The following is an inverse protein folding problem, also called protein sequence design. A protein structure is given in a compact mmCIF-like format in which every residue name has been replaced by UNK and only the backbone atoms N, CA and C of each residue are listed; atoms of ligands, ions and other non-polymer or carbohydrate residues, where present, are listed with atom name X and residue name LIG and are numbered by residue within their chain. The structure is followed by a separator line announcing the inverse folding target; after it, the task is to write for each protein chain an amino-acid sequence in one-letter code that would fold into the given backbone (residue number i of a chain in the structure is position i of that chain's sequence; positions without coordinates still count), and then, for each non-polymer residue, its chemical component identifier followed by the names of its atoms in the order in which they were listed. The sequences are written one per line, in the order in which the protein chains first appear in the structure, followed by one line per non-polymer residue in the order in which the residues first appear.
data_IF_874366379748
#
_entry.id   IF_874366379748
#
_cell.length_a   1.000
_cell.length_b   1.000
_cell.length_c   1.000
_cell.angle_alpha   90.00
_cell.angle_beta   90.00
_cell.angle_gamma   90.00
#
_symmetry.space_group_name_H-M   'P 1'
#
loop_
_entity.id
_entity.type
_entity.pdbx_description
1 polymer ?
#
# COMPACT_ATOMS: atom_id res chain seq x y z
N UNK A 1 13.37 -16.75 -0.94
CA UNK A 1 12.12 -15.60 -0.49
C UNK A 1 10.23 -16.04 -1.76
N UNK A 2 9.58 -16.45 -0.51
CA UNK A 2 8.03 -17.19 -1.54
C UNK A 2 8.03 -16.37 -2.70
N UNK A 3 7.17 -16.19 -3.19
CA UNK A 3 6.76 -15.35 -4.38
C UNK A 3 5.55 -15.18 -4.28
N UNK A 4 5.14 -13.75 -3.63
CA UNK A 4 4.03 -13.26 -3.70
C UNK A 4 3.25 -12.35 -4.86
N UNK A 5 2.10 -12.10 -5.14
CA UNK A 5 1.80 -11.37 -6.34
C UNK A 5 0.67 -10.26 -5.56
N UNK A 6 0.68 -10.30 -4.44
CA UNK A 6 -0.23 -9.07 -4.08
C UNK A 6 0.41 -9.36 -2.14
N UNK A 7 -0.12 -7.86 -1.46
CA UNK A 7 -0.05 -8.58 -0.36
C UNK A 7 -0.49 -9.30 0.54
N UNK A 8 -0.01 -9.96 1.66
CA UNK A 8 -1.06 -10.89 2.38
C UNK A 8 -2.29 -10.52 3.26
N UNK A 9 -1.41 -9.92 3.49
CA UNK A 9 -3.20 -8.94 4.28
C UNK A 9 -3.84 -7.78 3.44
N UNK A 10 -5.51 -7.23 4.04
CA UNK A 10 -5.95 -6.32 3.02
C UNK A 10 -4.89 -4.77 3.45
N UNK A 11 -5.07 -4.43 1.93
CA UNK A 11 -4.06 -2.99 2.37
C UNK A 11 -4.48 -2.00 0.81
N UNK A 12 -4.48 -0.84 1.11
CA UNK A 12 -5.63 0.39 0.38
C UNK A 12 -4.73 0.43 -0.91
N UNK A 13 -4.08 0.22 -2.04
CA UNK A 13 -3.14 1.29 -2.73
C UNK A 13 -2.19 0.16 -3.16
N UNK A 14 -2.23 -1.12 -2.81
CA UNK A 14 -1.15 -1.74 -2.85
C UNK A 14 -0.65 -2.19 -4.62
N UNK A 15 0.27 -2.55 -5.31
CA UNK A 15 0.58 -2.00 -6.74
C UNK A 15 0.84 -3.04 -7.58
N UNK A 16 -0.11 -3.94 -7.09
CA UNK A 16 -0.41 -5.22 -7.18
C UNK A 16 -0.42 -5.31 -8.75
N UNK A 17 -1.49 -4.43 -9.29
CA UNK A 17 -1.98 -4.23 -10.50
C UNK A 17 -0.74 -3.82 -11.70
N UNK A 18 0.52 -3.34 -11.24
CA UNK A 18 2.63 -3.18 -11.84
C UNK A 18 2.46 -3.71 -11.79
N UNK A 19 2.80 -5.14 -11.10
CA UNK A 19 3.91 -6.11 -10.78
C UNK A 19 4.51 -6.32 -12.06
N UNK A 20 4.10 -6.34 -13.16
CA UNK A 20 4.03 -7.59 -14.46
C UNK A 20 5.12 -6.06 -14.92
N UNK A 21 4.33 -4.91 -15.70
CA UNK A 21 5.19 -4.45 -15.84
C UNK A 21 6.51 -3.64 -14.89
N UNK A 22 6.44 -3.35 -14.00
CA UNK A 22 7.25 -3.05 -12.70
C UNK A 22 8.61 -3.93 -13.10
N UNK A 23 7.99 -5.43 -13.02
CA UNK A 23 9.30 -6.33 -12.97
C UNK A 23 10.21 -6.51 -14.48
N UNK A 24 9.22 -5.98 -15.70
CA UNK A 24 9.68 -5.56 -16.67
C UNK A 24 10.94 -4.68 -16.51
N UNK A 25 10.64 -3.42 -16.14
CA UNK A 25 10.98 -2.51 -15.94
C UNK A 25 12.51 -2.48 -15.15
N UNK A 26 12.17 -3.30 -13.85
CA UNK A 26 13.57 -3.56 -13.12
C UNK A 26 14.84 -4.13 -13.46
N UNK A 27 14.49 -4.62 -15.11
CA UNK A 27 15.73 -5.16 -15.84
C UNK A 27 16.26 -3.82 -16.83
N UNK A 28 16.08 -2.39 -16.65
CA UNK A 28 16.97 -1.33 -16.37
C UNK A 28 18.00 -0.70 -15.72
N UNK A 29 17.70 -1.68 -14.39
CA UNK A 29 17.98 -1.14 -13.74
C UNK A 29 19.24 -2.16 -12.97
N UNK A 30 20.33 -1.93 -11.98
CA UNK A 30 21.10 -2.89 -11.79
C UNK A 30 20.39 -3.70 -10.42
N UNK A 31 20.96 -5.57 -10.73
CA UNK A 31 20.54 -6.19 -9.75
C UNK A 31 21.08 -5.61 -8.18
N UNK A 32 22.41 -5.31 -8.06
CA UNK A 32 23.12 -5.31 -7.00
C UNK A 32 22.91 -3.73 -6.44
N UNK A 33 21.69 -2.79 -7.28
CA UNK A 33 21.52 -1.91 -6.64
C UNK A 33 21.27 -1.93 -4.99
N UNK A 34 21.30 -0.55 -4.50
CA UNK A 34 20.30 -0.22 -2.97
C UNK A 34 19.00 0.03 -3.54
N UNK A 35 18.18 -0.40 -3.43
CA UNK A 35 16.53 0.04 -3.71
C UNK A 35 16.10 0.66 -2.28
N UNK A 36 15.54 1.54 -2.51
CA UNK A 36 14.65 2.85 -1.27
C UNK A 36 13.71 2.84 -1.30
N UNK A 37 12.53 1.97 -0.66
CA UNK A 37 11.03 2.51 -0.81
C UNK A 37 11.14 2.96 0.65
N UNK A 38 10.54 4.63 -0.31
CA UNK A 38 10.69 5.39 0.48
C UNK A 38 8.74 5.55 1.04
N UNK A 39 8.08 5.17 0.24
CA UNK A 39 6.78 5.09 0.85
C UNK A 39 6.09 3.43 1.05
N UNK A 40 6.79 2.81 1.66
CA UNK A 40 6.62 1.20 1.58
C UNK A 40 5.08 0.57 1.80
N UNK A 41 4.25 1.54 2.37
CA UNK A 41 2.76 1.08 2.73
C UNK A 41 2.72 -0.74 2.82
N UNK A 42 2.62 -1.15 2.17
CA UNK A 42 2.18 -2.66 2.25
C UNK A 42 3.50 -3.56 1.82
N UNK A 43 4.70 -3.06 1.64
CA UNK A 43 5.73 -3.76 1.41
C UNK A 43 5.63 -4.60 0.01
N UNK A 44 4.91 -4.41 -0.55
CA UNK A 44 4.42 -5.49 -1.90
C UNK A 44 5.80 -4.95 -3.13
N UNK A 45 6.10 -3.81 -3.10
CA UNK A 45 7.07 -3.42 -4.03
C UNK A 45 8.63 -3.89 -3.62
N UNK A 46 8.91 -3.44 -2.28
CA UNK A 46 10.22 -4.18 -1.87
C UNK A 46 10.11 -5.64 -1.33
N UNK A 47 9.31 -6.11 -1.59
CA UNK A 47 8.82 -7.45 -1.48
C UNK A 47 9.59 -8.12 -3.17
N UNK A 48 8.71 -7.71 -3.93
CA UNK A 48 9.10 -8.06 -5.75
C UNK A 48 10.51 -7.41 -5.53
N UNK A 49 11.22 -6.32 -5.21
CA UNK A 49 12.20 -6.49 -5.35
C UNK A 49 13.06 -7.56 -5.17
N UNK A 50 13.39 -7.69 -3.82
CA UNK A 50 14.05 -8.29 -3.03
C UNK A 50 13.55 -10.03 -3.57
N UNK A 51 12.67 -10.39 -4.17
CA UNK A 51 12.19 -11.69 -4.54
C UNK A 51 13.21 -11.37 -5.78
N UNK A 52 12.78 -10.49 -6.92
CA UNK A 52 13.45 -10.74 -8.00
C UNK A 52 14.85 -10.36 -7.87
N UNK A 53 15.37 -9.79 -7.52
CA UNK A 53 17.35 -9.59 -7.07
C UNK A 53 17.53 -9.49 -5.71
N UNK A 54 17.73 -11.41 -5.67
CA UNK A 54 17.97 -11.54 -4.28
C UNK A 54 19.15 -10.98 -3.63
N UNK A 55 20.58 -10.01 -4.64
CA UNK A 55 21.40 -9.77 -4.09
C UNK A 55 21.23 -8.60 -4.06
N UNK A 56 20.25 -8.14 -4.32
CA UNK A 56 20.20 -5.99 -3.71
C UNK A 56 19.94 -6.04 -2.66
N UNK A 57 20.62 -4.82 -2.02
CA UNK A 57 20.00 -4.44 -0.90
C UNK A 57 18.60 -3.51 -0.71
N UNK A 58 17.83 -4.25 0.11
CA UNK A 58 16.16 -3.48 -0.28
C UNK A 58 15.89 -2.55 1.35
N UNK A 59 15.58 -1.38 1.36
CA UNK A 59 15.82 -1.00 2.61
C UNK A 59 13.91 -0.36 2.20
N UNK A 60 13.28 -0.94 3.46
CA UNK A 60 11.34 -0.78 3.67
C UNK A 60 11.38 -0.13 4.18
N UNK A 61 10.51 1.24 3.98
CA UNK A 61 9.95 2.13 4.98
C UNK A 61 8.64 1.79 5.51
N UNK A 62 8.44 1.24 6.78
CA UNK A 62 7.04 0.75 7.15
C UNK A 62 6.91 1.92 8.34
N UNK A 63 6.19 2.67 7.51
CA UNK A 63 5.63 4.03 8.12
C UNK A 63 4.35 3.61 8.70
N UNK A 64 3.28 2.61 7.83
CA UNK A 64 1.67 2.59 8.15
C UNK A 64 2.06 1.08 9.80
N UNK A 65 3.15 0.52 10.12
CA UNK A 65 3.24 -0.27 10.56
C UNK A 65 2.47 -1.86 10.10
N UNK A 66 2.78 -1.64 9.00
CA UNK A 66 1.92 -2.80 8.26
C UNK A 66 2.74 -4.32 8.65
N UNK A 67 4.11 -4.12 8.90
CA UNK A 67 4.73 -5.25 9.75
C UNK A 67 4.47 -5.80 11.09
N UNK A 68 3.78 -5.10 11.86
CA UNK A 68 2.97 -5.53 13.14
C UNK A 68 1.66 -6.32 12.75
N UNK A 69 1.05 -5.85 11.66
CA UNK A 69 0.23 -6.88 11.23
C UNK A 69 0.40 -8.07 10.49
N UNK A 70 1.57 -8.38 10.14
CA UNK A 70 2.02 -9.51 9.65
C UNK A 70 2.55 -10.08 10.94
N UNK A 71 3.22 -9.65 11.96
CA UNK A 71 3.48 -10.40 12.79
C UNK A 71 2.80 -10.86 13.78
N UNK A 72 1.52 -10.38 13.74
CA UNK A 72 0.46 -10.84 14.42
C UNK A 72 -0.43 -11.23 13.65
N UNK A 73 -0.07 -12.18 12.44
CA UNK A 73 -1.42 -12.81 11.55
C UNK A 73 -2.09 -14.31 11.85
N UNK A 74 -1.47 -14.99 12.85
CA UNK A 74 -1.61 -15.66 13.51
C UNK A 74 -2.33 -15.53 14.65
N UNK A 75 -2.56 -14.18 15.61
CA UNK A 75 -4.19 -13.91 16.12
C UNK A 75 -4.95 -13.41 15.49
N UNK A 76 -4.65 -12.22 14.34
CA UNK A 76 -5.83 -12.28 13.17
C UNK A 76 -7.04 -13.58 13.01
N UNK A 77 -6.07 -14.31 12.47
CA UNK A 77 -6.37 -16.25 12.01
C UNK A 77 -7.24 -16.96 12.70
N UNK A 78 -6.82 -17.18 14.19
CA UNK A 78 -7.77 -17.06 15.50
C UNK A 78 -8.88 -16.77 15.51
N UNK A 79 -8.77 -15.08 15.47
CA UNK A 79 -10.16 -14.88 15.66
C UNK A 79 -11.35 -14.94 15.00
N UNK A 80 -10.47 -14.70 13.47
CA UNK A 80 -11.57 -15.21 11.89
C UNK A 80 -11.78 -16.39 11.82
N UNK A 81 -11.06 -17.41 12.76
CA UNK A 81 -11.72 -19.23 13.02
C UNK A 81 -12.86 -18.96 13.90
N UNK A 82 -12.77 -17.76 15.26
CA UNK A 82 -14.16 -17.90 16.12
C UNK A 82 -14.76 -17.56 15.55
N UNK A 83 -14.82 -16.48 14.51
CA UNK A 83 -16.01 -15.85 13.57
C UNK A 83 -16.94 -16.67 12.59
N UNK A 84 -16.27 -17.45 11.35
CA UNK A 84 -16.53 -18.26 10.90
C UNK A 84 -18.01 -18.65 11.03
N UNK A 85 -18.09 -19.70 12.33
CA UNK A 85 -19.14 -20.44 12.25
C UNK A 85 -19.75 -19.36 12.84
N UNK A 86 -19.93 -18.06 13.42
CA UNK A 86 -20.89 -16.83 14.00
C UNK A 86 -21.53 -16.64 12.62
N UNK A 87 -20.41 -16.32 11.48
CA UNK A 87 -20.95 -15.66 9.74
C UNK A 87 -21.88 -16.90 9.58
N UNK A 88 -21.45 -18.17 9.77
CA UNK A 88 -22.04 -19.22 8.89
C UNK A 88 -23.31 -19.75 9.15
N UNK A 89 -24.11 -19.05 10.10
CA UNK A 89 -25.54 -19.22 10.38
C UNK A 89 -26.23 -17.85 9.85
N UNK A 90 -25.81 -17.25 8.95
CA UNK A 90 -26.41 -16.33 7.47
C UNK A 90 -25.77 -17.30 6.23
N UNK A 91 -26.62 -18.08 6.26
CA UNK A 91 -26.60 -18.87 4.81
C UNK A 91 -26.10 -18.14 3.91
N UNK A 92 -26.79 -17.03 3.21
CA UNK A 92 -26.30 -15.79 1.98
C UNK A 92 -25.20 -14.99 2.62
N UNK A 93 -23.93 -15.40 1.70
CA UNK A 93 -22.78 -14.60 1.30
C UNK A 93 -22.86 -13.23 1.09
N UNK A 94 -22.15 -12.50 1.35
CA UNK A 94 -21.75 -11.13 1.24
C UNK A 94 -23.51 -10.27 1.25
N UNK A 95 -24.09 -10.80 1.98
CA UNK A 95 -25.42 -10.08 2.36
C UNK A 95 -25.06 -9.50 4.06
N UNK A 96 -25.73 -8.99 4.82
CA UNK A 96 -25.79 -7.94 5.77
C UNK A 96 -26.49 -9.07 6.63
N UNK A 97 -25.61 -8.70 7.59
CA UNK A 97 -25.87 -9.92 8.99
C UNK A 97 -27.56 -8.73 9.92
N UNK A 98 -28.04 -9.94 10.16
CA UNK A 98 -29.11 -9.14 11.71
C UNK A 98 -28.68 -8.61 12.71
N UNK A 99 -29.19 -7.83 13.68
CA UNK A 99 -28.41 -7.57 14.44
C UNK A 99 -28.10 -8.68 15.55
N UNK A 100 -28.65 -10.00 15.72
CA UNK A 100 -28.39 -11.06 16.33
C UNK A 100 -27.01 -11.58 16.10
N UNK A 101 -26.99 -11.41 14.95
CA UNK A 101 -25.65 -12.02 14.92
C UNK A 101 -24.07 -10.66 14.69
N UNK A 102 -24.55 -10.20 14.77
CA UNK A 102 -23.54 -8.51 15.06
C UNK A 102 -23.67 -8.77 16.04
N UNK A 103 -23.98 -8.63 16.86
CA UNK A 103 -24.06 -8.70 18.87
C UNK A 103 -23.23 -10.07 19.35
N UNK A 104 -23.57 -11.23 18.26
CA UNK A 104 -22.61 -12.11 18.73
C UNK A 104 -21.04 -12.08 17.90
N UNK A 105 -21.21 -11.60 17.29
CA UNK A 105 -19.60 -11.17 16.43
C UNK A 105 -18.95 -10.11 17.57
N UNK A 106 -19.84 -9.38 17.98
CA UNK A 106 -19.48 -8.26 18.90
C UNK A 106 -18.47 -8.33 20.22
N UNK A 107 -19.55 -9.66 20.81
CA UNK A 107 -19.50 -10.19 21.77
C UNK A 107 -18.13 -11.10 21.54
N UNK A 108 -17.99 -11.93 20.61
CA UNK A 108 -16.74 -12.35 20.49
C UNK A 108 -15.31 -11.48 20.71
N UNK A 109 -15.62 -10.61 19.46
CA UNK A 109 -14.11 -9.66 19.52
C UNK A 109 -14.42 -8.90 20.81
N UNK A 110 -14.74 -8.48 21.28
CA UNK A 110 -14.97 -7.78 23.01
C UNK A 110 -13.96 -8.64 24.08
N UNK A 111 -13.86 -10.02 23.72
CA UNK A 111 -13.46 -10.66 24.59
C UNK A 111 -11.68 -10.88 24.17
N UNK A 112 -11.30 -10.54 23.56
CA UNK A 112 -9.64 -10.20 22.82
C UNK A 112 -8.98 -9.60 23.52
N UNK A 113 -7.81 -9.87 23.79
CA UNK A 113 -6.81 -9.01 24.62
C UNK A 113 -5.43 -8.95 23.90
N UNK A 114 -5.05 -7.57 23.60
CA UNK A 114 -3.91 -6.90 22.56
C UNK A 114 -4.20 -6.62 21.19
N UNK A 115 -3.10 -6.93 20.31
CA UNK A 115 -3.50 -6.61 18.88
C UNK A 115 -4.57 -6.84 18.57
N UNK A 116 -5.21 -6.33 17.79
CA UNK A 116 -6.63 -6.32 16.79
C UNK A 116 -6.07 -5.64 15.29
N UNK A 117 -6.02 -6.64 14.21
CA UNK A 117 -6.14 -5.88 12.81
C UNK A 117 -7.04 -5.65 12.54
N UNK A 118 -6.87 -4.37 13.07
CA UNK A 118 -9.05 -3.60 12.43
C UNK A 118 -9.10 -4.00 10.87
N UNK A 119 -8.10 -3.35 10.54
CA UNK A 119 -7.97 -3.54 8.81
C UNK A 119 -8.74 -4.84 8.37
N UNK A 120 -7.77 -5.70 8.18
CA UNK A 120 -8.19 -7.38 7.81
C UNK A 120 -9.56 -7.52 8.90
N UNK A 121 -9.84 -7.37 9.86
CA UNK A 121 -10.93 -7.64 10.23
C UNK A 121 -12.48 -6.98 9.76
N UNK A 122 -12.06 -5.77 9.46
CA UNK A 122 -13.21 -4.71 8.58
C UNK A 122 -13.57 -5.51 7.15
N UNK A 123 -12.13 -5.50 6.52
CA UNK A 123 -12.31 -6.07 5.27
C UNK A 123 -13.53 -7.68 5.22
N UNK A 124 -13.36 -8.52 6.21
CA UNK A 124 -13.54 -9.36 6.08
C UNK A 124 -15.49 -9.23 6.86
N UNK A 125 -15.87 -7.99 7.62
CA UNK A 125 -17.20 -7.81 7.75
C UNK A 125 -17.80 -6.24 6.89
N UNK A 126 -17.11 -5.87 7.15
CA UNK A 126 -17.56 -3.98 6.07
C UNK A 126 -18.05 -3.92 4.73
N UNK A 127 -19.07 -3.31 4.33
CA UNK A 127 -18.78 -3.48 3.19
C UNK A 127 -17.19 -2.72 2.70
N UNK A 128 -17.26 -2.93 1.23
CA UNK A 128 -16.29 -2.71 0.80
C UNK A 128 -15.62 -1.26 0.37
N UNK A 129 -14.50 -0.66 0.95
CA UNK A 129 -13.94 0.43 1.02
C UNK A 129 -13.96 1.55 2.35
N UNK A 130 -15.07 0.62 3.80
CA UNK A 130 -14.92 0.78 4.95
C UNK A 130 -13.85 0.35 5.77
N UNK A 131 -13.81 0.81 6.98
CA UNK A 131 -13.00 -0.09 7.87
C UNK A 131 -13.43 0.92 8.96
N UNK A 132 -13.08 0.26 10.14
CA UNK A 132 -12.84 0.88 11.30
C UNK A 132 -10.89 0.46 12.16
N UNK A 133 -10.66 1.74 12.87
CA UNK A 133 -9.29 1.62 13.44
C UNK A 133 -9.37 1.33 15.00
N UNK A 134 -10.50 1.14 15.12
CA UNK A 134 -11.17 0.72 16.99
C UNK A 134 -12.47 -0.14 17.17
N UNK A 135 -12.35 -0.55 18.63
CA UNK A 135 -13.55 -1.36 18.52
C UNK A 135 -14.43 -0.71 18.58
N UNK A 136 -14.53 0.73 19.37
CA UNK A 136 -16.01 1.53 19.62
C UNK A 136 -16.47 2.46 18.19
N UNK A 137 -15.53 2.47 17.19
CA UNK A 137 -16.07 3.01 15.60
C UNK A 137 -17.00 1.75 15.08
N UNK A 138 -15.80 0.43 15.19
CA UNK A 138 -16.05 -1.00 14.74
C UNK A 138 -17.68 -1.26 14.97
N UNK A 139 -17.87 -1.28 16.58
CA UNK A 139 -19.22 -1.78 16.70
C UNK A 139 -20.43 -1.06 16.30
N UNK A 140 -20.57 0.08 15.96
CA UNK A 140 -21.40 1.16 15.08
C UNK A 140 -21.77 0.63 13.77
N UNK A 141 -20.66 -0.08 13.18
CA UNK A 141 -21.00 -0.61 11.66
C UNK A 141 -22.32 -1.63 11.38
N UNK A 142 -22.61 -1.64 10.16
CA UNK A 142 -23.49 -2.65 9.69
C UNK A 142 -22.26 -3.66 8.82
N UNK A 143 -22.49 -4.93 9.84
CA UNK A 143 -21.72 -6.02 8.79
C UNK A 143 -22.52 -6.84 7.65
N UNK A 144 -21.74 -7.62 7.29
CA UNK A 144 -21.94 -8.64 6.13
C UNK A 144 -21.20 -9.64 6.07
N UNK A 145 -21.57 -11.20 5.36
CA UNK A 145 -21.14 -12.28 5.32
C UNK A 145 -20.02 -12.16 4.40
N UNK A 146 -18.84 -11.62 4.75
CA UNK A 146 -17.68 -11.48 3.79
C UNK A 146 -16.76 -12.59 4.16
N UNK A 147 -17.04 -12.83 5.25
CA UNK A 147 -15.50 -13.53 6.24
C UNK A 147 -15.32 -14.42 5.52
N UNK A 148 -13.52 -14.48 5.10
CA UNK A 148 -12.69 -15.34 4.43
C UNK A 148 -12.95 -16.79 5.00
N UNK A 149 -12.99 -17.75 4.15
CA UNK A 149 -13.40 -19.12 4.64
C UNK A 149 -11.60 -19.76 5.09
N UNK A 150 -10.56 -19.33 4.83
CA UNK A 150 -9.42 -19.57 4.80
C UNK A 150 -8.45 -18.89 5.81
N UNK A 151 -7.24 -19.08 5.88
CA UNK A 151 -6.67 -18.51 7.17
C UNK A 151 -5.47 -17.73 5.88
N UNK A 152 -4.93 -16.42 5.79
CA UNK A 152 -4.18 -15.68 5.76
C UNK A 152 -2.70 -16.43 5.73
N UNK A 153 -1.69 -16.10 5.03
CA UNK A 153 -0.42 -16.56 5.06
C UNK A 153 0.37 -15.99 4.73
N UNK A 154 1.69 -15.21 5.48
CA UNK A 154 2.43 -14.02 5.37
C UNK A 154 3.74 -14.54 5.80
N UNK A 155 4.07 -15.96 5.35
CA UNK A 155 5.21 -16.54 5.58
C UNK A 155 6.35 -16.04 4.67
N UNK A 156 7.70 -15.85 4.92
CA UNK A 156 8.41 -15.30 4.12
C UNK A 156 8.47 -14.35 3.46
N UNK A 157 7.22 -13.26 3.44
CA UNK A 157 6.79 -12.40 2.85
C UNK A 157 7.55 -11.16 2.90
N UNK A 158 8.46 -10.71 3.57
CA UNK A 158 9.39 -9.41 4.00
C UNK A 158 10.99 -10.05 4.29
N UNK A 159 10.92 -11.19 4.17
CA UNK A 159 12.06 -12.10 4.54
C UNK A 159 13.54 -11.00 3.48
N UNK A 160 14.58 -10.65 4.11
CA UNK A 160 15.58 -10.31 3.63
C UNK A 160 15.88 -8.61 3.53
N UNK A 161 14.27 -8.16 3.14
CA UNK A 161 13.86 -6.78 3.00
C UNK A 161 14.65 -5.90 4.84
N UNK A 162 15.11 -4.99 4.22
CA UNK A 162 15.57 -3.99 5.55
C UNK A 162 14.66 -3.25 6.14
N UNK A 163 13.93 -3.20 7.18
CA UNK A 163 13.06 -3.09 7.52
C UNK A 163 13.42 -1.54 8.21
N UNK A 164 12.77 -0.61 8.13
CA UNK A 164 13.15 1.30 9.04
C UNK A 164 11.46 1.54 9.27
N UNK A 165 11.28 2.37 9.89
CA UNK A 165 10.56 3.16 10.34
C UNK A 165 10.87 4.89 10.62
N UNK A 166 10.86 6.03 9.61
CA UNK A 166 10.99 6.80 9.17
C UNK A 166 10.74 8.15 8.27
N UNK A 167 10.63 9.38 8.38
CA UNK A 167 9.67 10.04 7.54
C UNK A 167 10.91 10.33 6.59
N UNK A 168 10.19 10.17 5.34
CA UNK A 168 10.34 9.84 4.06
C UNK A 168 11.56 10.34 3.43
N UNK A 169 11.49 12.18 3.84
CA UNK A 169 12.71 13.03 4.09
C UNK A 169 13.88 12.83 4.27
N UNK A 170 14.05 12.54 5.68
CA UNK A 170 15.28 12.14 6.65
C UNK A 170 15.84 11.09 5.69
N UNK A 171 14.55 9.98 4.92
CA UNK A 171 15.29 8.49 4.51
C UNK A 171 16.28 8.34 2.89
N UNK A 172 15.14 9.69 2.62
CA UNK A 172 15.77 9.93 0.89
C UNK A 172 17.35 11.01 1.23
N UNK A 173 17.25 11.79 2.22
CA UNK A 173 18.84 12.77 2.26
C UNK A 173 19.72 11.78 3.22
N UNK A 174 19.40 10.46 3.29
CA UNK A 174 20.76 9.17 3.98
C UNK A 174 21.35 8.55 2.59
N UNK A 175 20.50 8.80 1.51
CA UNK A 175 20.82 7.42 0.57
C UNK A 175 20.76 8.61 -0.58
N UNK A 176 20.29 9.21 -0.72
CA UNK A 176 20.47 10.08 -2.16
C UNK A 176 21.75 10.33 -3.18
N UNK A 177 23.29 10.15 -1.36
CA UNK A 177 24.54 10.12 -2.47
C UNK A 177 25.00 9.12 -2.38
N UNK A 178 24.59 7.81 -2.08
CA UNK A 178 24.96 6.62 -2.21
C UNK A 178 25.15 6.18 -3.93
N UNK A 179 26.11 5.33 -4.14
CA UNK A 179 26.39 4.88 -5.30
C UNK A 179 25.42 3.58 -5.70
N UNK A 180 24.31 3.53 -7.22
CA UNK A 180 23.57 2.68 -7.53
C UNK A 180 22.60 2.95 -6.46
N UNK A 181 21.61 4.02 -6.19
CA UNK A 181 20.46 4.07 -5.38
C UNK A 181 19.25 4.62 -6.32
N UNK A 182 18.56 2.96 -6.13
CA UNK A 182 17.25 3.22 -6.61
C UNK A 182 16.01 3.97 -5.71
N UNK A 183 15.45 4.80 -6.03
CA UNK A 183 14.10 4.85 -4.89
C UNK A 183 12.98 4.39 -5.61
N UNK A 184 11.97 4.04 -4.74
CA UNK A 184 10.77 3.36 -5.11
C UNK A 184 9.72 4.36 -4.42
N UNK A 185 9.05 4.89 -5.05
CA UNK A 185 8.18 6.49 -4.66
C UNK A 185 6.81 6.14 -5.15
N UNK A 186 5.90 5.88 -3.92
CA UNK A 186 4.56 5.38 -3.93
C UNK A 186 3.79 6.56 -3.04
N UNK A 187 3.62 7.70 -3.17
CA UNK A 187 2.88 8.67 -2.18
C UNK A 187 1.52 8.71 -2.06
N UNK A 188 1.08 9.13 -1.21
CA UNK A 188 -0.82 8.95 -0.95
C UNK A 188 -1.16 10.41 -1.96
N UNK A 189 -2.24 9.82 -2.84
CA UNK A 189 -2.58 10.46 -4.24
C UNK A 189 -3.36 11.62 -3.80
N UNK A 190 -2.79 12.78 -4.21
CA UNK A 190 -3.37 14.41 -4.48
C UNK A 190 -4.72 14.13 -4.61
N UNK A 191 -5.69 15.04 -3.95
CA UNK A 191 -7.58 14.75 -3.88
C UNK A 191 -7.96 13.74 -4.02
N UNK A 192 -7.12 11.86 -3.57
CA UNK A 192 -7.83 11.16 -3.12
C UNK A 192 -7.89 11.33 -1.48
N UNK A 193 -9.46 10.58 -1.22
CA UNK A 193 -9.68 10.65 0.48
C UNK A 193 -8.96 9.95 1.33
N UNK A 194 -7.92 10.80 1.87
CA UNK A 194 -7.01 10.55 2.36
C UNK A 194 -7.62 9.86 4.31
N UNK A 195 -8.68 9.89 4.35
CA UNK A 195 -9.29 9.45 5.63
C UNK A 195 -8.70 8.03 6.22
N UNK A 196 -8.37 7.45 5.59
CA UNK A 196 -7.11 5.96 5.85
C UNK A 196 -6.09 6.17 6.62
N UNK A 197 -5.08 7.08 6.25
CA UNK A 197 -3.75 7.64 6.49
C UNK A 197 -3.92 7.93 8.29
N UNK A 198 -3.74 8.02 8.68
CA UNK A 198 -3.01 8.22 10.38
C UNK A 198 -2.88 9.40 10.73
N UNK A 199 -2.66 10.33 9.88
CA UNK A 199 -2.78 12.02 10.21
C UNK A 199 -3.61 12.86 10.10
N UNK A 200 -3.83 13.83 11.26
CA UNK A 200 -5.04 14.39 10.76
C UNK A 200 -5.13 15.62 9.90
N UNK A 201 -3.83 15.89 9.44
CA UNK A 201 -3.76 17.27 8.70
C UNK A 201 -3.54 16.53 7.18
N UNK A 202 -4.38 16.73 6.29
CA UNK A 202 -4.60 16.39 4.91
C UNK A 202 -3.22 16.67 4.24
N UNK A 203 -2.91 15.64 3.45
CA UNK A 203 -2.07 15.61 2.73
C UNK A 203 -2.15 16.84 1.53
N UNK A 204 -1.07 17.85 1.50
CA UNK A 204 -1.04 18.87 0.55
C UNK A 204 -0.38 18.79 -0.45
N UNK A 205 -0.88 20.04 -1.53
CA UNK A 205 0.18 20.02 -2.90
C UNK A 205 1.72 20.16 -2.43
N UNK A 206 1.85 20.99 -1.05
CA UNK A 206 3.78 21.22 -0.61
C UNK A 206 4.04 20.38 0.10
N UNK A 207 3.67 18.76 0.25
CA UNK A 207 3.52 17.81 0.66
C UNK A 207 4.08 17.02 -0.74
N UNK A 208 3.38 17.05 -1.95
CA UNK A 208 3.32 16.65 -3.11
C UNK A 208 4.79 17.10 -3.78
N UNK A 209 4.98 18.30 -3.71
CA UNK A 209 6.01 19.17 -4.47
C UNK A 209 7.35 18.69 -3.90
N UNK A 210 7.04 18.64 -2.29
CA UNK A 210 8.50 18.01 -1.72
C UNK A 210 9.03 16.63 -2.05
N UNK A 211 7.83 15.61 -2.45
CA UNK A 211 8.23 14.47 -2.99
C UNK A 211 8.64 14.52 -4.40
N UNK A 212 8.51 15.51 -5.24
CA UNK A 212 9.10 15.39 -6.36
C UNK A 212 10.52 15.33 -5.95
N UNK A 213 10.96 16.57 -5.20
CA UNK A 213 12.92 16.21 -5.16
C UNK A 213 13.23 15.62 -4.53
N UNK A 214 12.56 14.30 -4.62
CA UNK A 214 12.99 13.00 -4.17
C UNK A 214 13.24 12.07 -5.61
N UNK A 215 13.10 12.46 -6.62
CA UNK A 215 13.24 12.23 -8.04
C UNK A 215 14.14 12.88 -8.80
N UNK A 216 14.36 14.16 -8.06
CA UNK A 216 15.50 15.12 -9.31
C UNK A 216 16.78 14.35 -9.41
N UNK A 217 17.37 14.01 -10.54
CA UNK A 217 18.61 13.45 -11.19
C UNK A 217 18.74 12.46 -10.26
N UNK A 218 17.77 11.61 -9.87
CA UNK A 218 17.97 10.61 -9.47
C UNK A 218 17.66 9.22 -9.89
N UNK A 219 17.50 7.65 -10.03
CA UNK A 219 17.26 6.76 -10.39
C UNK A 219 16.03 6.10 -9.64
N UNK A 220 14.59 6.46 -9.92
CA UNK A 220 13.69 6.13 -9.55
C UNK A 220 12.15 5.45 -10.34
N UNK A 221 11.50 4.42 -9.53
CA UNK A 221 10.02 4.47 -9.76
C UNK A 221 9.05 5.10 -9.27
N UNK A 222 8.29 5.79 -10.20
CA UNK A 222 7.28 6.77 -9.11
C UNK A 222 6.10 5.80 -9.55
N UNK A 223 4.91 6.09 -8.80
CA UNK A 223 3.58 6.07 -8.86
C UNK A 223 2.83 6.96 -8.85
N UNK A 224 1.93 6.93 -9.59
CA UNK A 224 0.91 8.10 -9.61
C UNK A 224 -0.68 7.60 -10.18
N UNK A 225 -1.43 8.50 -10.05
CA UNK A 225 -2.59 8.45 -11.11
C UNK A 225 -2.82 10.14 -11.63
N UNK A 226 -3.72 9.70 -12.58
CA UNK A 226 -4.30 10.99 -14.12
C UNK A 226 -5.06 11.76 -12.62
N UNK A 227 -6.04 11.10 -11.79
CA UNK A 227 -6.43 12.12 -10.72
C UNK A 227 -5.56 12.82 -10.27
N UNK A 228 -4.29 12.27 -9.74
CA UNK A 228 -3.01 13.22 -9.20
C UNK A 228 -3.49 14.72 -9.45
N UNK A 229 -2.96 15.14 -11.55
CA UNK A 229 -2.90 15.91 -11.94
C UNK A 229 -1.73 16.00 -12.12
N UNK A 230 -0.51 15.44 -11.62
CA UNK A 230 1.18 15.64 -11.20
C UNK A 230 1.39 15.78 -12.54
N UNK A 231 1.46 15.30 -13.19
CA UNK A 231 1.77 15.42 -15.04
C UNK A 231 1.94 16.44 -14.97
N UNK A 232 0.70 16.93 -15.32
CA UNK A 232 -0.35 18.06 -15.81
C UNK A 232 1.15 19.30 -15.31
N UNK A 233 0.87 19.37 -13.67
CA UNK A 233 1.10 20.77 -13.20
C UNK A 233 2.91 20.30 -13.31
N UNK A 234 3.56 19.48 -13.66
CA UNK A 234 5.17 18.99 -13.86
C UNK A 234 5.45 19.94 -15.21
N UNK A 235 4.40 19.23 -16.00
CA UNK A 235 4.39 19.62 -18.07
C UNK A 235 4.45 21.56 -17.80
N UNK A 236 3.27 22.06 -16.93
CA UNK A 236 2.64 23.33 -17.15
C UNK A 236 3.87 24.35 -16.32
N UNK A 237 4.35 23.87 -15.17
CA UNK A 237 5.53 24.60 -14.76
C UNK A 237 7.28 24.19 -15.91
N UNK A 238 7.28 23.67 -16.19
CA UNK A 238 8.22 23.56 -16.76
C UNK A 238 8.00 24.79 -18.45
N UNK A 239 7.06 24.47 -19.15
CA UNK A 239 6.03 25.42 -20.29
C UNK A 239 6.73 26.43 -19.77
N UNK A 240 6.34 26.91 -18.43
CA UNK A 240 6.56 28.39 -17.93
C UNK A 240 7.47 28.91 -17.59
N UNK A 241 8.76 28.41 -17.65
CA UNK A 241 10.46 28.37 -16.93
C UNK A 241 10.43 28.24 -15.49
N UNK A 242 9.11 28.32 -14.97
CA UNK A 242 9.55 27.94 -13.25
C UNK A 242 10.02 26.90 -12.61
N UNK A 243 9.73 25.40 -13.67
CA UNK A 243 10.96 24.57 -12.78
C UNK A 243 11.05 23.22 -14.04
N UNK A 244 12.39 22.59 -14.25
CA UNK A 244 12.76 21.53 -15.00
C UNK A 244 11.10 20.30 -14.77
N UNK A 245 10.80 19.55 -15.64
CA UNK A 245 10.08 18.46 -15.30
C UNK A 245 10.74 17.66 -14.47
N UNK A 246 10.63 16.79 -13.53
CA UNK A 246 11.51 16.12 -12.80
C UNK A 246 11.12 14.30 -13.78
N UNK A 247 10.44 14.38 -14.51
CA UNK A 247 10.03 12.91 -15.33
C UNK A 247 10.36 13.33 -16.76
N UNK A 248 10.79 14.35 -17.26
CA UNK A 248 11.71 14.62 -18.49
C UNK A 248 12.26 13.33 -18.97
N UNK A 249 12.66 12.65 -19.65
CA UNK A 249 13.14 11.74 -20.71
C UNK A 249 12.98 10.55 -19.62
N UNK A 250 11.73 10.41 -18.67
CA UNK A 250 11.10 9.18 -18.55
C UNK A 250 10.54 8.14 -18.84
N UNK A 251 10.26 7.32 -18.51
CA UNK A 251 9.60 6.01 -19.29
C UNK A 251 8.23 6.18 -18.50
N UNK A 252 7.26 6.09 -19.19
CA UNK A 252 5.87 6.07 -18.26
C UNK A 252 4.98 4.69 -18.95
N UNK A 253 4.03 4.08 -17.76
CA UNK A 253 3.30 3.21 -18.05
C UNK A 253 2.17 3.49 -17.73
N UNK A 254 1.05 3.25 -17.96
CA UNK A 254 -0.62 3.18 -17.55
C UNK A 254 -1.10 2.68 -17.67
N UNK A 255 -2.06 1.96 -16.47
CA UNK A 255 -2.71 0.74 -16.62
C UNK A 255 -4.54 1.52 -16.26
N UNK A 256 -4.95 1.27 -16.95
CA UNK A 256 -6.63 1.58 -16.93
C UNK A 256 -7.69 0.87 -15.95
N UNK A 257 -8.27 1.56 -14.34
CA UNK A 257 -8.88 0.70 -13.32
C UNK A 257 -10.40 1.28 -13.82
N UNK A 258 -10.87 -0.10 -13.85
CA UNK A 258 -12.69 0.58 -13.49
C UNK A 258 -12.58 0.55 -11.84
N UNK A 259 -13.17 1.64 -11.38
CA UNK A 259 -13.89 1.58 -9.96
C UNK A 259 -15.50 1.21 -10.17
N UNK A 260 -16.54 1.68 -10.71
CA UNK A 260 -18.14 1.68 -11.22
C UNK A 260 -18.06 1.51 -12.77
N UNK A 261 -19.00 1.23 -13.07
CA UNK A 261 -19.43 1.47 -14.48
C UNK A 261 -19.29 3.15 -15.18
N UNK A 262 -19.48 3.97 -14.34
CA UNK A 262 -19.32 5.40 -14.80
C UNK A 262 -17.76 5.44 -14.39
N UNK A 263 -17.13 5.36 -13.27
CA UNK A 263 -15.73 5.59 -13.11
C UNK A 263 -14.37 5.27 -13.08
N UNK A 264 -13.96 5.84 -14.02
CA UNK A 264 -12.47 5.34 -14.73
C UNK A 264 -11.55 6.23 -14.33
N UNK A 265 -10.45 5.48 -13.23
CA UNK A 265 -8.81 5.78 -13.42
C UNK A 265 -7.77 5.35 -13.94
N UNK A 266 -6.95 5.83 -14.17
CA UNK A 266 -5.38 5.64 -14.66
C UNK A 266 -4.69 5.80 -13.65
N UNK A 267 -3.90 4.28 -12.97
CA UNK A 267 -2.54 4.31 -12.37
C UNK A 267 -1.75 5.14 -13.28
N UNK A 268 -0.77 5.33 -12.86
CA UNK A 268 0.51 5.44 -13.81
C UNK A 268 1.74 5.70 -13.04
N UNK A 269 3.15 4.61 -13.80
CA UNK A 269 4.28 4.01 -13.31
C UNK A 269 4.92 5.03 -14.15
N UNK A 270 5.55 5.73 -13.64
CA UNK A 270 7.12 6.54 -14.01
C UNK A 270 8.00 6.17 -13.85
N UNK A 271 9.39 5.37 -14.35
CA UNK A 271 10.63 5.02 -14.07
C UNK A 271 11.62 6.44 -15.19
N UNK A 272 12.81 6.22 -14.35
CA UNK A 272 13.79 6.44 -15.20
C UNK A 272 15.52 6.34 -14.38
N UNK A 273 16.27 5.66 -15.25
CA UNK A 273 17.58 5.01 -14.65
C UNK A 273 18.24 6.41 -14.75
N UNK A 274 19.04 6.71 -14.09
CA UNK A 274 19.93 7.85 -14.94
C UNK A 274 21.41 7.17 -14.13
N UNK A 275 22.01 6.53 -14.55
CA UNK A 275 23.29 5.87 -14.71
C UNK A 275 23.58 6.24 -16.52
#
# INVERSE_FOLDING_TARGET
MKQYTQAPLPFQGQKRNFLKHFKTALNEFSPTATYVDLFGGSGLLSHTVKNYYPDAKVVYNDFDNYSERIANVGKTNALLADLRPICAKNPNRKERLNDDLHAEIIARISKEKGFIDWVTISSNLLFSMNYATNFEAFKKEKFYNKIRLSDYNADGYLDGVDRITKDYRNLFEEYKNHPNVVFLVDPPYLSTDCSTYSRPDYWKLSDYLNVLKTIEDQSYFYFTSNKSQIIELCDWMENHSYARNPFADATIKTVGNQLTYNARYEDIMIYRNND
#
